data_IF_157951506137
#
_entry.id   IF_157951506137
#
_cell.length_a   1.000
_cell.length_b   1.000
_cell.length_c   1.000
_cell.angle_alpha   90.00
_cell.angle_beta   90.00
_cell.angle_gamma   90.00
#
_symmetry.space_group_name_H-M   'P 1'
#
loop_
_entity.id
_entity.type
_entity.pdbx_description
1 polymer ?
#
# COMPACT_ATOMS: atom_id res chain seq x y z
N UNK A 1 -23.37 -13.99 12.37
CA UNK A 1 -23.15 -14.93 11.45
C UNK A 1 -21.68 -15.14 11.33
N UNK A 2 -20.57 -14.48 11.58
CA UNK A 2 -19.40 -14.69 11.52
C UNK A 2 -18.54 -15.38 12.50
N UNK A 3 -18.88 -14.85 13.83
CA UNK A 3 -18.50 -15.88 14.78
C UNK A 3 -18.77 -17.11 14.55
N UNK A 4 -20.02 -17.70 14.63
CA UNK A 4 -20.36 -19.04 13.83
C UNK A 4 -19.67 -19.59 12.73
N UNK A 5 -19.39 -19.02 12.07
CA UNK A 5 -18.28 -19.05 10.81
C UNK A 5 -16.61 -19.46 11.21
N UNK A 6 -16.17 -18.89 12.17
CA UNK A 6 -14.57 -18.69 12.40
C UNK A 6 -14.97 -19.74 13.33
N UNK A 7 -15.82 -20.08 14.52
CA UNK A 7 -15.90 -21.50 15.15
C UNK A 7 -15.65 -22.91 14.11
N UNK A 8 -16.52 -22.85 13.41
CA UNK A 8 -16.33 -24.29 11.88
C UNK A 8 -14.53 -24.09 11.83
N UNK A 9 -13.95 -23.17 11.68
CA UNK A 9 -12.23 -23.23 11.29
C UNK A 9 -11.58 -23.23 12.34
N UNK A 10 -12.15 -24.05 13.11
CA UNK A 10 -11.11 -24.57 14.34
C UNK A 10 -10.51 -25.65 14.16
N UNK A 11 -9.85 -25.97 12.66
CA UNK A 11 -8.57 -26.72 12.91
C UNK A 11 -7.06 -26.49 12.70
N UNK A 12 -6.86 -25.56 11.72
CA UNK A 12 -5.69 -24.14 11.91
C UNK A 12 -6.00 -23.17 12.19
N UNK A 13 -4.43 -22.81 13.10
CA UNK A 13 -4.69 -21.16 13.75
C UNK A 13 -4.38 -20.58 12.66
N UNK A 14 -5.43 -19.19 12.00
CA UNK A 14 -5.07 -18.59 10.71
C UNK A 14 -5.55 -17.00 11.22
N UNK A 15 -4.67 -16.45 10.86
CA UNK A 15 -4.82 -15.07 10.82
C UNK A 15 -4.65 -13.86 9.54
N UNK A 16 -5.29 -12.90 9.35
CA UNK A 16 -5.61 -11.98 8.18
C UNK A 16 -4.74 -10.64 8.74
N UNK A 17 -4.04 -10.33 7.63
CA UNK A 17 -3.19 -9.07 7.54
C UNK A 17 -3.71 -8.37 6.60
N UNK A 18 -4.35 -6.90 7.14
CA UNK A 18 -4.69 -6.14 6.03
C UNK A 18 -3.97 -5.33 6.05
N UNK A 19 -3.66 -4.70 4.40
CA UNK A 19 -3.07 -3.38 3.84
C UNK A 19 -4.19 -1.88 3.34
N UNK A 20 -4.14 -1.01 3.82
CA UNK A 20 -4.35 0.02 4.03
C UNK A 20 -3.48 0.98 2.81
N UNK A 21 -3.48 2.42 2.87
CA UNK A 21 -3.09 3.27 2.31
C UNK A 21 -3.61 4.59 2.93
N UNK A 22 -4.36 5.23 2.11
CA UNK A 22 -5.07 6.18 2.56
C UNK A 22 -6.21 6.28 3.66
N UNK A 23 -6.85 6.97 4.06
CA UNK A 23 -8.14 7.35 4.34
C UNK A 23 -9.00 8.65 4.59
N UNK A 24 -9.46 8.96 3.32
CA UNK A 24 -10.26 10.12 3.05
C UNK A 24 -11.43 10.08 2.13
N UNK A 25 -11.42 11.38 2.07
CA UNK A 25 -12.96 11.43 1.06
C UNK A 25 -12.40 12.01 -0.10
N UNK A 26 -12.99 12.43 -1.34
CA UNK A 26 -12.78 13.64 -2.73
C UNK A 26 -11.42 12.85 -3.32
N UNK A 27 -10.92 12.16 -2.98
CA UNK A 27 -10.06 11.78 -3.81
C UNK A 27 -9.85 10.86 -5.35
N UNK A 28 -9.32 11.72 -6.46
CA UNK A 28 -9.00 10.96 -7.10
C UNK A 28 -8.04 9.65 -6.77
N UNK A 29 -8.95 8.24 -6.83
CA UNK A 29 -7.92 7.22 -6.94
C UNK A 29 -8.25 6.08 -7.56
N UNK A 30 -7.24 6.33 -8.63
CA UNK A 30 -7.46 4.98 -9.66
C UNK A 30 -7.10 4.18 -9.61
N UNK A 31 -6.33 3.80 -8.50
CA UNK A 31 -5.02 2.49 -7.87
C UNK A 31 -6.48 1.80 -6.97
N UNK A 32 -7.30 2.45 -6.06
CA UNK A 32 -8.07 1.68 -5.31
C UNK A 32 -7.74 1.53 -3.96
N UNK A 33 -6.71 2.84 -3.39
CA UNK A 33 -5.87 2.89 -2.55
C UNK A 33 -6.40 3.73 -1.41
N UNK A 34 -7.59 4.27 -1.75
CA UNK A 34 -8.60 5.34 -0.72
C UNK A 34 -9.27 4.69 -0.09
N UNK A 35 -9.66 4.59 1.04
CA UNK A 35 -10.96 4.20 1.75
C UNK A 35 -11.73 5.70 2.40
N UNK A 36 -12.86 5.51 1.98
CA UNK A 36 -13.56 6.58 2.82
C UNK A 36 -13.68 6.65 4.76
N UNK A 37 -13.42 7.48 5.41
CA UNK A 37 -13.42 7.70 6.66
C UNK A 37 -14.91 6.91 7.20
N UNK A 38 -16.32 7.05 6.81
CA UNK A 38 -17.10 6.27 7.20
C UNK A 38 -17.03 4.97 6.78
N UNK A 39 -16.64 4.61 5.25
CA UNK A 39 -16.04 3.12 5.54
C UNK A 39 -15.36 2.49 6.45
N UNK A 40 -13.93 3.35 6.28
CA UNK A 40 -13.33 2.91 7.45
C UNK A 40 -13.25 2.79 8.32
N UNK A 41 -14.58 3.42 9.18
CA UNK A 41 -15.19 3.48 10.57
C UNK A 41 -16.37 2.07 10.93
N UNK A 42 -16.77 1.93 9.63
CA UNK A 42 -17.53 0.74 9.31
C UNK A 42 -16.49 -0.68 9.73
N UNK A 43 -15.52 -0.55 8.92
CA UNK A 43 -14.68 -1.26 8.58
C UNK A 43 -14.17 -2.16 9.56
N UNK A 44 -13.72 -0.78 10.99
CA UNK A 44 -13.15 -1.23 12.00
C UNK A 44 -13.69 -1.73 13.24
N UNK A 45 -15.37 -1.08 13.05
CA UNK A 45 -16.38 -1.53 14.02
C UNK A 45 -16.53 -3.43 13.73
N UNK A 46 -16.54 -3.94 12.13
CA UNK A 46 -16.53 -5.26 11.68
C UNK A 46 -15.51 -5.88 12.53
N UNK A 47 -14.41 -5.55 12.35
CA UNK A 47 -12.96 -6.17 13.00
C UNK A 47 -13.16 -6.29 14.71
N UNK A 48 -13.64 -5.23 15.36
CA UNK A 48 -13.54 -5.36 16.77
C UNK A 48 -14.87 -5.94 17.39
N UNK A 49 -15.98 -5.76 16.76
CA UNK A 49 -17.36 -6.72 17.24
C UNK A 49 -17.36 -8.36 16.66
N UNK A 50 -16.68 -8.47 15.38
CA UNK A 50 -17.11 -10.14 14.80
C UNK A 50 -15.64 -10.84 14.61
N UNK A 51 -14.66 -9.92 14.54
CA UNK A 51 -13.14 -10.19 14.69
C UNK A 51 -12.69 -10.30 15.74
N UNK A 52 -11.17 -10.67 16.20
CA UNK A 52 -10.00 -10.34 16.97
C UNK A 52 -8.85 -9.09 16.70
N UNK A 53 -9.07 -7.96 16.66
CA UNK A 53 -7.65 -7.05 16.31
C UNK A 53 -6.47 -7.50 17.24
N UNK A 54 -5.18 -7.64 16.66
CA UNK A 54 -3.89 -8.03 17.22
C UNK A 54 -2.99 -7.10 16.51
N UNK A 55 -2.11 -6.72 17.19
CA UNK A 55 -1.41 -5.85 16.79
C UNK A 55 -0.30 -6.61 15.92
N UNK A 56 0.88 -6.27 15.13
CA UNK A 56 1.42 -7.00 13.77
C UNK A 56 3.10 -7.34 14.81
N UNK A 57 3.28 -7.04 15.69
CA UNK A 57 4.30 -8.00 16.53
C UNK A 57 3.97 -9.04 17.35
N UNK A 58 2.32 -8.60 17.80
CA UNK A 58 1.76 -9.95 19.18
C UNK A 58 1.42 -11.09 18.15
N UNK A 59 0.97 -10.85 16.77
CA UNK A 59 0.48 -11.82 15.75
C UNK A 59 1.94 -12.60 15.52
N UNK A 60 2.80 -12.02 15.41
CA UNK A 60 3.94 -12.46 15.18
C UNK A 60 4.82 -13.24 15.99
N UNK A 61 4.47 -12.94 17.42
CA UNK A 61 4.90 -13.77 18.19
C UNK A 61 4.06 -14.99 18.52
N UNK A 62 3.04 -14.75 18.91
CA UNK A 62 1.81 -16.00 19.15
C UNK A 62 1.64 -16.93 17.49
N UNK A 63 2.17 -16.71 16.56
CA UNK A 63 2.32 -17.70 15.52
C UNK A 63 3.71 -18.39 15.49
N UNK A 64 4.85 -18.12 16.33
CA UNK A 64 5.82 -18.96 16.86
C UNK A 64 5.62 -19.62 17.97
N UNK A 65 5.34 -19.21 18.98
CA UNK A 65 4.73 -19.73 20.23
C UNK A 65 3.49 -20.56 19.84
N UNK A 66 3.02 -21.05 18.75
CA UNK A 66 1.66 -21.58 18.56
C UNK A 66 0.00 -21.06 18.87
N UNK A 67 0.36 -20.02 19.42
CA UNK A 67 -0.65 -19.46 19.91
C UNK A 67 -1.75 -18.42 19.43
N UNK A 68 -1.53 -18.68 18.02
CA UNK A 68 -2.50 -17.33 17.12
C UNK A 68 -3.56 -17.77 17.91
N UNK A 69 -4.67 -16.66 18.20
CA UNK A 69 -5.89 -16.71 18.31
C UNK A 69 -6.64 -16.50 17.21
N UNK A 70 -8.07 -17.53 17.56
CA UNK A 70 -9.66 -17.43 15.85
C UNK A 70 -9.55 -16.41 15.89
N UNK A 71 -9.43 -16.23 14.99
CA UNK A 71 -10.06 -14.96 14.25
C UNK A 71 -9.43 -13.03 14.25
N UNK A 72 -7.88 -13.75 14.36
CA UNK A 72 -7.09 -12.24 14.24
C UNK A 72 -6.52 -11.84 13.16
N UNK A 73 -6.76 -10.47 12.99
CA UNK A 73 -6.91 -9.37 12.47
C UNK A 73 -6.20 -8.43 12.82
N UNK A 74 -4.92 -8.31 11.84
CA UNK A 74 -3.99 -7.34 11.41
C UNK A 74 -4.06 -6.53 11.14
N UNK A 75 -3.94 -5.05 11.00
CA UNK A 75 -4.18 -3.64 10.25
C UNK A 75 -2.91 -3.21 10.03
N UNK A 76 -3.10 -2.71 8.80
CA UNK A 76 -1.31 -2.44 8.75
C UNK A 76 -1.61 -1.09 7.45
N UNK A 77 -0.94 -0.39 7.67
CA UNK A 77 -0.69 0.68 6.18
C UNK A 77 0.64 1.01 5.76
N UNK A 78 0.61 1.57 4.29
CA UNK A 78 1.48 1.93 3.51
C UNK A 78 1.68 3.02 3.37
N UNK A 79 3.03 3.14 3.21
CA UNK A 79 3.75 4.58 2.46
C UNK A 79 4.07 5.70 3.71
N UNK A 80 2.65 5.84 4.74
CA UNK A 80 3.11 6.70 5.62
C UNK A 80 2.22 7.91 5.21
N UNK A 81 0.81 8.34 4.45
CA UNK A 81 0.32 9.14 4.39
C UNK A 81 0.05 10.07 5.70
N UNK A 82 -0.28 11.14 5.57
CA UNK A 82 -0.84 12.48 7.07
C UNK A 82 -1.86 11.60 7.55
N UNK A 83 -3.12 11.39 6.32
CA UNK A 83 -4.72 10.97 6.75
C UNK A 83 -4.44 9.79 7.68
N UNK A 84 -2.97 8.91 7.71
CA UNK A 84 -3.03 7.83 8.84
C UNK A 84 -3.01 8.35 10.18
N UNK A 85 -2.79 9.86 10.70
CA UNK A 85 -2.56 10.54 11.94
C UNK A 85 -3.91 10.88 12.12
N UNK A 86 -4.29 12.06 11.09
CA UNK A 86 -5.57 13.22 10.93
C UNK A 86 -6.88 12.50 11.08
N UNK A 87 -6.79 11.31 10.39
CA UNK A 87 -8.43 10.73 10.02
C UNK A 87 -8.30 8.83 10.60
N UNK A 88 -7.42 8.52 10.16
CA UNK A 88 -7.28 6.94 10.34
C UNK A 88 -7.13 6.58 12.26
N UNK A 89 -6.22 7.45 12.91
CA UNK A 89 -5.79 7.26 14.04
C UNK A 89 -7.00 7.48 15.09
N UNK A 90 -8.17 8.44 15.24
CA UNK A 90 -9.10 8.89 15.78
C UNK A 90 -10.16 7.60 15.73
N UNK A 91 -10.64 7.46 14.52
CA UNK A 91 -10.97 5.78 14.34
C UNK A 91 -11.16 4.58 14.59
N UNK A 92 -9.50 4.44 14.72
CA UNK A 92 -8.35 3.51 15.71
C UNK A 92 -8.88 3.21 16.54
N UNK A 93 -8.72 4.11 17.72
CA UNK A 93 -8.48 4.91 18.72
C UNK A 93 -10.34 4.52 19.61
N UNK A 94 -10.92 4.96 18.91
CA UNK A 94 -12.48 4.45 18.58
C UNK A 94 -12.52 3.35 18.87
N UNK A 95 -12.57 1.91 18.22
CA UNK A 95 -12.63 0.93 18.18
C UNK A 95 -11.49 0.09 18.46
N UNK A 96 -10.52 0.64 19.17
CA UNK A 96 -9.24 0.27 20.10
C UNK A 96 -8.67 -1.11 18.95
N UNK A 97 -8.40 -0.37 17.81
CA UNK A 97 -8.11 -1.54 16.83
C UNK A 97 -6.73 -1.26 16.96
N UNK A 98 -5.51 -2.05 17.16
CA UNK A 98 -3.81 -1.75 17.05
C UNK A 98 -3.65 -1.63 15.45
N UNK A 99 -2.84 -0.88 14.76
CA UNK A 99 -1.84 -1.10 13.49
C UNK A 99 -0.86 -1.11 13.54
N UNK A 100 -0.04 -0.85 12.14
CA UNK A 100 1.16 -0.68 12.17
C UNK A 100 1.74 0.13 10.67
N UNK A 101 2.35 1.68 10.66
CA UNK A 101 1.95 1.90 9.73
C UNK A 101 3.76 1.96 9.05
N UNK A 102 3.82 1.51 7.57
CA UNK A 102 5.32 1.30 7.27
C UNK A 102 5.74 2.22 6.06
N UNK A 103 7.01 3.09 6.88
CA UNK A 103 7.24 4.86 6.37
C UNK A 103 8.06 4.34 5.66
N UNK A 104 7.85 5.05 4.11
CA UNK A 104 9.22 5.10 3.05
C UNK A 104 9.52 6.96 3.35
N UNK A 105 10.62 6.62 4.12
CA UNK A 105 11.68 7.96 4.74
C UNK A 105 12.19 9.14 3.64
N UNK A 106 12.33 8.93 2.60
CA UNK A 106 12.44 10.27 1.92
C UNK A 106 11.41 10.95 1.49
N UNK A 107 9.93 10.83 1.48
CA UNK A 107 8.64 11.64 1.75
C UNK A 107 9.01 12.30 2.36
N UNK A 108 9.13 11.61 3.96
CA UNK A 108 8.97 12.40 5.04
C UNK A 108 9.77 14.07 5.36
N UNK A 109 8.86 14.74 5.43
CA UNK A 109 9.14 16.26 5.57
C UNK A 109 10.03 16.89 4.48
N UNK A 110 9.52 16.16 3.45
CA UNK A 110 9.63 16.75 2.03
C UNK A 110 8.73 17.51 1.10
N UNK A 111 8.83 18.20 0.25
CA UNK A 111 7.92 19.19 -0.12
C UNK A 111 7.15 18.29 -1.42
N UNK A 112 7.01 17.26 -1.11
CA UNK A 112 6.51 16.59 -3.03
C UNK A 112 5.68 15.57 -2.53
N UNK A 113 4.69 14.79 -2.90
CA UNK A 113 3.74 13.93 -3.46
C UNK A 113 4.88 12.75 -3.33
N UNK A 114 3.83 11.56 -3.22
CA UNK A 114 4.75 10.37 -3.78
C UNK A 114 4.40 10.57 -5.62
N UNK A 115 5.02 9.86 -6.28
CA UNK A 115 5.03 9.98 -7.58
C UNK A 115 3.98 9.49 -8.06
N UNK A 116 3.28 8.70 -7.97
CA UNK A 116 2.02 7.81 -8.39
C UNK A 116 1.29 8.97 -8.16
N UNK A 117 0.49 9.67 -7.01
CA UNK A 117 -0.09 10.72 -6.34
C UNK A 117 -0.19 12.13 -7.59
N UNK A 118 1.28 12.17 -7.63
CA UNK A 118 1.54 13.31 -8.71
C UNK A 118 1.36 13.23 -10.12
N UNK A 119 1.71 11.69 -10.10
CA UNK A 119 1.31 11.32 -12.15
C UNK A 119 0.07 11.46 -11.85
N UNK A 120 -1.33 10.77 -11.08
CA UNK A 120 -2.88 11.22 -11.24
C UNK A 120 -2.81 12.69 -11.05
N UNK A 121 -2.43 13.87 -10.63
CA UNK A 121 -2.54 14.81 -10.83
C UNK A 121 -2.43 15.69 -12.31
N UNK A 122 -1.37 15.11 -12.39
CA UNK A 122 -0.88 15.95 -14.12
C UNK A 122 -1.90 14.95 -15.22
N UNK A 123 -1.98 13.90 -15.02
CA UNK A 123 -2.75 13.42 -16.05
C UNK A 123 -3.98 13.29 -16.18
N UNK A 124 -4.33 13.17 -14.93
CA UNK A 124 -6.04 13.03 -14.94
C UNK A 124 -6.51 14.56 -14.30
N UNK A 125 -7.35 15.15 -15.53
CA UNK A 125 -7.98 16.30 -15.04
C UNK A 125 -9.16 16.31 -14.04
N UNK A 126 -9.53 17.02 -13.24
CA UNK A 126 -10.61 17.11 -12.56
C UNK A 126 -11.80 15.64 -11.96
N UNK A 127 -10.74 14.73 -12.06
CA UNK A 127 -11.23 13.48 -12.13
C UNK A 127 -12.42 12.57 -13.38
N UNK A 128 -11.96 13.69 -14.40
CA UNK A 128 -12.38 12.58 -15.32
C UNK A 128 -11.26 11.89 -16.37
N UNK A 129 -11.54 10.60 -15.90
CA UNK A 129 -10.86 9.43 -16.81
C UNK A 129 -11.00 9.45 -17.85
N UNK A 130 -12.16 9.80 -18.98
CA UNK A 130 -12.33 9.96 -20.35
C UNK A 130 -11.57 11.58 -20.82
N UNK A 131 -11.37 12.24 -20.57
CA UNK A 131 -10.89 13.40 -21.13
C UNK A 131 -9.59 13.28 -21.66
N UNK A 132 -9.58 13.59 -22.91
CA UNK A 132 -8.30 13.35 -23.79
C UNK A 132 -7.14 14.04 -23.67
N UNK A 133 -6.15 13.59 -23.63
CA UNK A 133 -4.78 14.32 -23.64
C UNK A 133 -3.77 14.22 -24.80
N UNK A 134 -3.37 15.24 -24.55
CA UNK A 134 -2.75 16.04 -26.51
C UNK A 134 -1.44 14.42 -26.19
N UNK A 135 -0.89 14.19 -27.22
CA UNK A 135 0.58 13.71 -27.12
C UNK A 135 1.54 14.05 -26.24
N UNK A 136 1.95 12.48 -25.23
CA UNK A 136 2.89 12.98 -24.13
C UNK A 136 4.30 12.21 -24.65
N UNK A 137 5.61 13.16 -24.73
CA UNK A 137 6.56 12.40 -24.56
C UNK A 137 7.24 12.74 -23.96
N UNK A 138 7.98 11.78 -23.26
CA UNK A 138 9.10 11.53 -22.06
C UNK A 138 10.63 11.08 -22.24
N UNK A 139 11.36 11.80 -21.76
CA UNK A 139 12.92 11.20 -22.58
C UNK A 139 13.88 11.05 -21.60
N UNK A 140 14.44 10.19 -20.92
CA UNK A 140 15.59 9.90 -20.22
C UNK A 140 16.73 8.66 -20.85
N UNK A 141 17.46 10.02 -21.52
CA UNK A 141 18.90 9.46 -21.79
C UNK A 141 17.55 8.76 -23.21
N UNK A 142 18.60 7.66 -23.61
CA UNK A 142 18.08 6.81 -24.89
C UNK A 142 16.66 6.31 -24.42
N UNK A 143 16.27 5.76 -23.78
CA UNK A 143 15.06 5.53 -23.27
C UNK A 143 13.64 6.61 -22.99
N UNK A 144 12.67 6.79 -24.16
CA UNK A 144 11.61 7.44 -24.87
C UNK A 144 10.14 6.38 -24.86
N UNK A 145 9.57 7.20 -23.81
CA UNK A 145 8.33 7.51 -23.71
C UNK A 145 7.26 8.11 -24.72
N UNK A 146 6.42 7.36 -25.36
CA UNK A 146 5.74 7.92 -26.40
C UNK A 146 4.18 7.70 -26.34
N UNK A 147 3.21 8.32 -25.75
CA UNK A 147 1.43 8.19 -25.95
C UNK A 147 1.48 9.11 -27.11
N UNK A 148 0.61 8.38 -27.81
CA UNK A 148 -0.39 9.17 -28.91
C UNK A 148 -1.72 10.43 -27.67
N UNK A 149 -2.22 11.03 -28.42
CA UNK A 149 -3.61 11.57 -27.66
C UNK A 149 -4.26 10.36 -27.45
N UNK A 150 -4.70 10.20 -26.30
CA UNK A 150 -6.05 9.64 -25.66
C UNK A 150 -6.90 9.33 -24.03
N UNK A 151 -7.59 9.10 -23.63
CA UNK A 151 -7.91 9.02 -22.61
C UNK A 151 -6.96 9.30 -21.52
N UNK A 152 -7.18 10.37 -20.21
CA UNK A 152 -5.74 10.37 -19.28
C UNK A 152 -5.69 9.43 -18.83
N UNK A 153 -6.59 8.54 -18.48
CA UNK A 153 -6.62 7.02 -17.55
C UNK A 153 -5.39 6.12 -18.93
N UNK A 154 -5.42 5.89 -19.87
CA UNK A 154 -4.50 5.57 -20.83
C UNK A 154 -3.00 5.93 -20.29
N UNK A 155 -2.93 7.21 -20.72
CA UNK A 155 -1.88 7.76 -20.93
C UNK A 155 -1.17 7.87 -19.14
N UNK A 156 -2.52 7.77 -18.29
CA UNK A 156 -1.63 7.88 -16.65
C UNK A 156 -1.54 6.26 -16.35
N UNK A 157 -1.45 4.95 -17.42
CA UNK A 157 -1.25 3.79 -17.34
C UNK A 157 0.05 2.86 -18.08
N UNK A 158 -0.23 3.60 -18.86
CA UNK A 158 1.07 3.37 -19.54
C UNK A 158 2.28 4.37 -19.29
N UNK A 159 2.26 5.57 -18.88
CA UNK A 159 3.31 6.37 -18.25
C UNK A 159 3.88 5.89 -16.74
N UNK A 160 3.37 5.42 -15.83
CA UNK A 160 2.87 4.79 -14.61
C UNK A 160 3.60 3.59 -14.96
N UNK A 161 3.21 2.44 -16.13
CA UNK A 161 4.09 1.38 -16.07
C UNK A 161 5.09 1.31 -17.11
N UNK A 162 5.64 2.80 -17.42
CA UNK A 162 6.94 2.46 -17.66
C UNK A 162 8.16 3.36 -16.82
N UNK A 163 7.59 4.39 -16.24
CA UNK A 163 7.77 4.73 -14.40
C UNK A 163 8.47 3.65 -13.41
N UNK A 164 7.81 2.72 -13.26
CA UNK A 164 7.41 1.98 -12.29
C UNK A 164 8.67 1.17 -12.13
N UNK A 165 9.76 0.50 -13.43
CA UNK A 165 10.93 0.40 -13.01
C UNK A 165 12.03 0.93 -13.31
N UNK A 166 11.63 2.70 -12.71
CA UNK A 166 12.99 3.20 -12.91
C UNK A 166 13.38 3.56 -11.93
N UNK A 167 14.70 4.38 -11.32
CA UNK A 167 15.15 4.47 -10.62
C UNK A 167 14.54 5.75 -10.50
N UNK A 168 14.32 6.45 -8.77
CA UNK A 168 14.14 7.38 -8.35
C UNK A 168 14.00 8.73 -9.12
N UNK A 169 15.53 9.04 -9.14
CA UNK A 169 16.26 9.84 -10.06
C UNK A 169 15.74 10.21 -10.75
N UNK A 170 15.56 9.07 -11.66
CA UNK A 170 14.79 9.09 -13.47
C UNK A 170 13.28 9.65 -13.50
N UNK A 171 12.52 9.01 -12.45
CA UNK A 171 11.12 8.97 -11.92
C UNK A 171 11.43 10.92 -11.71
N UNK A 172 12.24 11.40 -11.05
CA UNK A 172 12.00 12.88 -11.29
C UNK A 172 12.44 13.97 -11.96
N UNK A 173 12.99 13.31 -12.97
CA UNK A 173 13.53 13.95 -14.54
C UNK A 173 12.07 13.51 -15.08
N UNK A 174 11.79 12.27 -15.03
CA UNK A 174 10.49 12.42 -16.23
C UNK A 174 9.14 13.06 -15.57
N UNK A 175 9.02 13.31 -14.27
CA UNK A 175 8.03 14.20 -13.92
C UNK A 175 8.45 15.48 -14.03
N UNK A 176 8.91 15.82 -13.87
CA UNK A 176 9.74 17.37 -14.49
C UNK A 176 9.43 17.46 -15.66
N UNK A 177 9.29 16.83 -16.91
CA UNK A 177 8.93 17.20 -18.08
C UNK A 177 7.57 16.95 -18.25
N UNK A 178 7.04 16.10 -17.52
CA UNK A 178 5.11 15.73 -17.34
C UNK A 178 4.73 16.84 -16.67
N UNK A 179 5.50 17.59 -15.97
CA UNK A 179 4.62 18.66 -15.14
C UNK A 179 4.64 20.19 -16.01
N UNK A 180 5.96 20.15 -16.98
CA UNK A 180 5.50 21.03 -18.34
C UNK A 180 4.59 20.53 -19.09
N UNK A 181 4.69 19.84 -19.80
CA UNK A 181 3.72 19.25 -20.25
C UNK A 181 1.91 19.44 -20.38
N UNK A 182 1.78 19.09 -18.68
CA UNK A 182 0.72 19.34 -18.24
C UNK A 182 0.49 20.78 -17.98
N UNK A 183 1.45 21.32 -18.57
CA UNK A 183 1.15 22.97 -18.13
C UNK A 183 1.42 23.51 -16.63
N UNK A 184 2.26 22.90 -16.27
CA UNK A 184 2.46 23.57 -14.30
C UNK A 184 3.81 23.80 -14.35
N UNK A 185 4.21 24.23 -13.29
CA UNK A 185 5.63 24.28 -12.67
C UNK A 185 6.26 23.40 -12.85
N UNK A 186 7.77 23.21 -13.41
CA UNK A 186 8.78 22.56 -13.43
C UNK A 186 9.01 22.01 -11.95
N UNK A 187 8.90 22.55 -10.67
CA UNK A 187 8.80 22.71 -9.39
C UNK A 187 7.82 21.88 -8.65
N UNK A 188 8.13 20.66 -7.84
CA UNK A 188 6.92 19.95 -7.46
C UNK A 188 5.84 21.01 -6.70
N UNK A 189 4.71 20.41 -6.44
CA UNK A 189 3.83 20.83 -5.72
C UNK A 189 3.08 19.95 -4.99
N UNK A 190 3.30 19.89 -3.91
CA UNK A 190 2.57 19.31 -2.43
C UNK A 190 0.75 19.31 -2.23
N UNK A 191 -0.11 18.70 -2.90
CA UNK A 191 -1.29 18.79 -1.92
C UNK A 191 -1.21 18.47 -0.51
N UNK A 192 -2.47 18.82 0.05
CA UNK A 192 -2.57 18.77 1.44
C UNK A 192 -3.06 17.03 1.64
N UNK A 193 -4.01 16.53 0.92
CA UNK A 193 -4.48 15.41 1.36
C UNK A 193 -3.63 14.61 0.61
N UNK A 194 -2.59 14.49 0.04
CA UNK A 194 -1.58 13.15 -0.19
C UNK A 194 -0.28 13.55 0.02
N UNK A 195 0.03 14.11 1.53
CA UNK A 195 1.06 14.54 1.88
C UNK A 195 1.38 13.79 2.58
N UNK A 196 3.06 13.11 2.91
CA UNK A 196 3.40 11.92 3.64
C UNK A 196 3.12 12.67 5.29
N UNK A 197 3.71 12.14 6.56
CA UNK A 197 3.72 12.67 7.37
C UNK A 197 4.89 13.34 7.88
N UNK A 198 4.93 14.32 8.44
CA UNK A 198 5.97 14.67 8.65
C UNK A 198 6.79 14.05 9.92
N UNK A 199 8.28 13.95 10.44
CA UNK A 199 8.67 13.76 11.97
C UNK A 199 7.80 13.85 12.76
N UNK A 200 7.58 15.09 13.27
CA UNK A 200 7.18 15.71 14.85
C UNK A 200 5.37 14.40 14.21
N UNK A 201 4.42 14.57 13.35
CA UNK A 201 3.51 13.51 12.93
C UNK A 201 3.61 12.04 13.26
N UNK A 202 5.01 11.77 12.92
CA UNK A 202 5.37 10.14 13.13
C UNK A 202 5.58 9.81 14.50
N UNK A 203 6.21 10.88 15.25
CA UNK A 203 6.32 10.72 17.05
C UNK A 203 4.87 11.22 17.42
N UNK A 204 3.95 11.53 17.46
CA UNK A 204 2.56 11.76 17.49
C UNK A 204 1.83 10.43 17.50
N UNK A 205 1.75 10.02 16.43
CA UNK A 205 1.13 8.85 15.94
C UNK A 205 1.81 7.78 16.64
N UNK A 206 3.07 7.71 16.95
CA UNK A 206 3.26 6.10 18.09
C UNK A 206 3.32 6.69 19.41
N UNK A 207 3.04 8.02 19.95
CA UNK A 207 2.65 8.45 21.01
C UNK A 207 0.69 8.04 21.25
N UNK A 208 0.23 7.57 20.72
CA UNK A 208 -1.36 7.22 21.29
C UNK A 208 -0.92 5.62 21.67
N UNK A 209 0.04 5.01 21.39
CA UNK A 209 0.40 3.61 22.09
C UNK A 209 -0.13 2.59 21.54
N UNK A 210 -1.27 2.84 20.24
CA UNK A 210 -1.57 2.07 19.32
C UNK A 210 -1.38 1.68 18.24
N UNK A 211 -0.55 2.60 17.64
CA UNK A 211 0.18 2.74 16.20
C UNK A 211 1.94 2.60 16.39
N UNK A 212 1.95 1.66 15.68
CA UNK A 212 3.80 1.13 15.67
C UNK A 212 4.35 1.41 14.12
N UNK A 213 5.36 2.25 13.94
CA UNK A 213 5.67 2.20 12.65
C UNK A 213 6.86 1.27 12.41
N UNK A 214 7.07 1.19 10.84
CA UNK A 214 7.90 0.14 10.52
C UNK A 214 8.61 0.59 9.06
N UNK A 215 9.69 0.07 8.76
CA UNK A 215 10.12 0.31 7.42
C UNK A 215 9.71 -0.47 6.59
N UNK A 216 9.64 0.85 4.85
CA UNK A 216 9.38 0.88 3.73
C UNK A 216 10.30 1.61 2.69
N UNK A 217 11.29 0.99 3.58
CA UNK A 217 12.49 2.22 2.04
C UNK A 217 12.76 3.19 2.79
N UNK A 218 13.70 4.09 1.76
CA UNK A 218 13.68 5.51 1.67
C UNK A 218 12.50 5.83 0.91
N UNK A 219 13.14 5.50 -0.12
CA UNK A 219 12.13 6.22 -2.04
C UNK A 219 11.36 5.39 -2.28
N UNK A 220 10.71 4.29 -1.52
CA UNK A 220 9.91 3.30 -2.22
C UNK A 220 9.90 2.99 -3.58
N UNK A 221 11.47 2.17 -3.99
CA UNK A 221 11.58 2.14 -5.15
C UNK A 221 11.15 0.33 -5.66
N UNK A 222 10.97 0.10 -6.79
CA UNK A 222 11.04 -1.22 -7.18
C UNK A 222 12.54 -2.07 -6.80
N UNK A 223 12.08 -2.80 -6.14
CA UNK A 223 13.38 -3.54 -5.02
C UNK A 223 14.04 -4.91 -5.98
N UNK A 224 13.16 -5.33 -6.98
CA UNK A 224 13.56 -6.63 -7.82
C UNK A 224 14.34 -5.49 -9.35
N UNK A 225 14.57 -4.40 -9.66
CA UNK A 225 14.68 -3.74 -10.60
C UNK A 225 16.02 -2.67 -9.87
N UNK A 226 16.70 -2.78 -8.57
CA UNK A 226 17.94 -2.72 -8.38
C UNK A 226 18.42 -3.39 -7.67
N UNK A 227 20.26 -2.89 -8.09
CA UNK A 227 21.21 -3.78 -7.55
C UNK A 227 21.51 -4.15 -6.08
N UNK A 228 21.71 -4.90 -5.10
CA UNK A 228 22.15 -5.07 -4.02
C UNK A 228 22.41 -4.63 -3.51
N UNK A 229 22.97 -3.79 -3.59
CA UNK A 229 23.89 -2.80 -2.84
C UNK A 229 22.87 -1.71 -2.64
N UNK A 230 22.37 -0.99 -3.74
CA UNK A 230 21.14 0.02 -3.80
C UNK A 230 19.81 -0.35 -2.94
N UNK A 231 19.59 -1.72 -2.92
CA UNK A 231 18.52 -2.63 -1.90
C UNK A 231 18.91 -2.36 -0.81
N UNK A 232 20.23 -2.91 -0.35
CA UNK A 232 20.80 -2.55 0.86
C UNK A 232 20.41 -0.93 1.87
N UNK A 233 21.07 -0.09 0.67
CA UNK A 233 20.89 1.14 1.05
C UNK A 233 19.55 1.72 1.42
N UNK A 234 18.98 1.15 0.58
CA UNK A 234 17.48 1.77 0.59
C UNK A 234 16.85 1.09 1.98
N UNK A 235 17.18 -0.46 2.11
CA UNK A 235 16.22 -1.25 3.47
C UNK A 235 16.90 -0.54 4.29
N UNK A 236 18.35 -0.52 4.68
CA UNK A 236 19.08 0.12 6.15
C UNK A 236 18.95 1.25 6.20
N UNK A 237 19.10 2.20 5.04
CA UNK A 237 19.07 3.56 5.36
C UNK A 237 17.28 3.86 5.89
N UNK A 238 16.10 3.12 5.29
CA UNK A 238 15.09 3.14 6.16
C UNK A 238 14.83 2.84 7.51
N UNK A 239 15.41 1.52 8.27
CA UNK A 239 15.67 1.62 9.13
C UNK A 239 16.50 2.60 10.15
N UNK A 240 17.62 3.00 9.61
CA UNK A 240 18.48 4.22 10.24
C UNK A 240 17.29 5.66 10.80
N UNK A 241 17.34 5.80 9.53
CA UNK A 241 16.04 7.21 9.59
C UNK A 241 15.14 7.23 10.39
N UNK A 242 14.18 5.75 10.44
CA UNK A 242 13.35 5.82 11.76
C UNK A 242 13.78 5.45 13.13
N UNK A 243 14.84 5.16 13.25
CA UNK A 243 16.06 4.95 14.74
C UNK A 243 16.33 6.29 15.11
N UNK A 244 17.05 6.84 13.97
CA UNK A 244 17.17 7.94 14.07
C UNK A 244 16.32 9.38 14.35
N UNK A 245 14.97 9.30 14.37
CA UNK A 245 13.67 10.26 14.37
C UNK A 245 13.37 9.84 15.51
N UNK A 246 12.82 8.86 16.24
CA UNK A 246 12.23 8.07 16.90
C UNK A 246 12.63 7.47 18.43
N UNK A 247 14.13 7.10 18.38
CA UNK A 247 15.07 6.91 19.38
C UNK A 247 14.87 4.98 19.60
N UNK A 248 13.75 4.24 18.80
CA UNK A 248 13.45 2.79 18.37
C UNK A 248 13.84 2.34 17.10
N UNK A 249 14.69 1.32 17.20
CA UNK A 249 15.01 0.66 16.12
C UNK A 249 13.33 -0.50 15.68
N UNK A 250 13.32 0.38 14.37
CA UNK A 250 12.10 -0.34 13.38
C UNK A 250 12.30 -2.21 13.61
N UNK A 251 11.13 -2.80 14.05
CA UNK A 251 11.40 -4.54 13.95
C UNK A 251 10.47 -5.16 12.65
N UNK A 252 9.71 -4.04 11.96
CA UNK A 252 8.92 -4.87 11.09
C UNK A 252 9.30 -3.74 9.79
N UNK A 253 9.32 -4.67 8.66
CA UNK A 253 9.58 -4.24 7.50
C UNK A 253 8.06 -4.84 6.48
N UNK A 254 7.68 -3.56 5.55
CA UNK A 254 7.19 -3.55 4.41
C UNK A 254 7.82 -3.90 2.68
N UNK A 255 7.59 -4.57 1.50
CA UNK A 255 8.52 -4.33 0.62
C UNK A 255 7.47 -3.40 -0.14
N UNK A 256 7.96 -2.37 -1.15
CA UNK A 256 7.27 -1.64 -1.73
C UNK A 256 6.95 -2.59 -2.73
N UNK A 257 5.55 -2.29 -3.25
CA UNK A 257 4.59 -2.65 -3.84
C UNK A 257 4.43 -4.42 -3.52
N UNK A 258 5.20 -5.10 -3.23
CA UNK A 258 4.81 -6.06 -2.46
C UNK A 258 4.84 -7.28 -3.06
N UNK A 259 4.57 -7.42 -4.02
CA UNK A 259 4.57 -9.15 -4.90
C UNK A 259 5.71 -9.74 -4.86
N UNK A 260 6.04 -10.98 -4.46
CA UNK A 260 7.30 -11.71 -4.60
C UNK A 260 7.50 -12.25 -5.68
N UNK A 261 8.57 -12.46 -5.83
CA UNK A 261 9.23 -12.51 -7.03
C UNK A 261 9.49 -11.40 -8.47
N UNK A 262 8.48 -10.75 -8.12
CA UNK A 262 8.27 -9.56 -9.40
C UNK A 262 8.60 -7.98 -8.65
N UNK A 263 8.26 -8.03 -7.62
CA UNK A 263 8.66 -6.53 -6.57
C UNK A 263 10.19 -6.77 -5.66
N UNK A 264 10.15 -7.75 -5.56
CA UNK A 264 11.61 -8.02 -4.95
C UNK A 264 11.82 -9.48 -5.08
N UNK A 265 13.41 -9.82 -4.69
CA UNK A 265 13.83 -11.50 -5.03
C UNK A 265 14.26 -12.41 -3.70
N UNK A 266 14.56 -13.18 -4.06
CA UNK A 266 14.88 -14.11 -2.83
C UNK A 266 16.25 -13.19 -2.30
N UNK A 267 17.18 -12.80 -2.56
CA UNK A 267 18.21 -12.29 -2.00
C UNK A 267 17.96 -10.84 -1.28
N UNK A 268 16.58 -10.26 -1.78
CA UNK A 268 16.05 -9.11 -1.10
C UNK A 268 15.73 -9.37 0.38
N UNK A 269 14.84 -10.54 0.05
CA UNK A 269 14.92 -11.39 1.48
C UNK A 269 15.69 -11.39 2.63
N UNK A 270 16.68 -12.15 2.00
CA UNK A 270 18.32 -12.57 2.78
C UNK A 270 18.62 -11.10 3.25
N UNK A 271 18.40 -9.70 2.67
CA UNK A 271 19.03 -8.58 3.08
C UNK A 271 18.37 -7.99 4.04
N UNK A 272 17.02 -8.20 4.14
CA UNK A 272 16.02 -7.87 5.07
C UNK A 272 16.25 -8.89 6.82
N UNK A 273 16.76 -10.04 6.52
CA UNK A 273 16.49 -11.18 7.23
C UNK A 273 18.08 -10.67 8.01
N UNK A 274 19.07 -10.17 7.28
CA UNK A 274 20.32 -9.89 8.07
C UNK A 274 20.31 -8.49 8.69
N UNK A 275 19.14 -7.58 8.84
CA UNK A 275 18.67 -6.41 9.95
C UNK A 275 18.09 -6.96 11.24
N UNK A 276 17.80 -5.71 12.05
CA UNK A 276 17.12 -5.73 13.30
C UNK A 276 15.74 -6.19 12.70
N UNK A 277 15.40 -6.27 11.71
CA UNK A 277 13.57 -6.41 11.29
C UNK A 277 13.39 -7.87 11.76
N UNK A 278 12.16 -8.48 12.35
CA UNK A 278 11.66 -9.59 12.79
C UNK A 278 10.87 -9.77 11.49
N UNK A 279 9.96 -8.99 11.15
CA UNK A 279 8.98 -9.98 10.39
C UNK A 279 9.07 -8.80 9.03
N UNK A 280 8.59 -9.47 7.80
CA UNK A 280 8.47 -8.24 6.36
C UNK A 280 7.04 -8.91 6.01
N UNK A 281 6.75 -7.61 5.27
CA UNK A 281 5.35 -8.48 4.75
C UNK A 281 5.35 -7.87 3.15
N UNK A 282 4.82 -8.61 2.70
CA UNK A 282 4.53 -8.75 1.26
C UNK A 282 2.47 -8.89 0.49
N UNK A 283 2.54 -8.62 -0.57
CA UNK A 283 1.00 -8.46 -0.91
C UNK A 283 0.68 -9.80 -1.41
N UNK A 284 0.76 -10.86 -0.93
CA UNK A 284 0.26 -12.30 -1.35
C UNK A 284 -1.10 -12.29 -0.70
N UNK A 285 -1.92 -12.12 -1.44
CA UNK A 285 -3.42 -12.07 -0.95
C UNK A 285 -3.50 -14.16 -0.60
N UNK A 286 -3.02 -14.21 0.70
CA UNK A 286 -3.81 -15.85 1.57
C UNK A 286 -3.30 -15.63 2.63
N UNK A 287 -4.20 -16.25 3.49
CA UNK A 287 -3.95 -16.19 5.22
C UNK A 287 -2.69 -16.60 5.73
N UNK A 288 -2.31 -15.83 7.03
CA UNK A 288 -0.88 -15.96 7.72
C UNK A 288 -1.55 -17.55 8.16
N UNK A 289 -0.77 -18.06 8.47
CA UNK A 289 -0.22 -19.64 9.27
C UNK A 289 1.21 -19.66 10.09
N UNK A 290 0.73 -20.55 10.75
CA UNK A 290 2.47 -21.22 11.10
C UNK A 290 3.10 -21.36 10.68
N UNK A 291 2.96 -21.85 9.29
CA UNK A 291 4.13 -22.08 8.30
C UNK A 291 4.47 -21.04 7.11
N UNK A 292 3.83 -19.65 7.46
CA UNK A 292 4.22 -18.73 6.70
C UNK A 292 5.07 -18.31 7.48
N UNK A 293 6.19 -17.67 5.85
CA UNK A 293 7.26 -17.46 6.31
C UNK A 293 7.45 -16.24 6.84
N UNK A 294 8.38 -15.89 7.98
CA UNK A 294 8.20 -14.53 8.90
C UNK A 294 8.42 -13.28 8.01
N UNK A 295 9.53 -13.51 7.22
CA UNK A 295 9.70 -12.34 6.23
C UNK A 295 9.24 -12.21 4.46
N UNK A 296 8.60 -12.94 4.36
CA UNK A 296 6.88 -12.67 3.45
C UNK A 296 5.91 -12.94 3.76
N UNK A 297 5.15 -12.27 5.32
CA UNK A 297 3.89 -12.67 5.65
C UNK A 297 3.13 -11.90 4.68
N UNK A 298 1.85 -12.50 4.17
CA UNK A 298 0.80 -12.29 3.26
C UNK A 298 0.48 -10.75 3.61
N UNK A 299 -0.76 -10.26 3.17
CA UNK A 299 -1.53 -9.08 2.67
C UNK A 299 -2.53 -9.52 1.91
N UNK A 300 -3.80 -8.80 2.52
CA UNK A 300 -4.96 -8.90 1.71
C UNK A 300 -5.05 -7.00 1.99
N UNK A 301 -5.21 -6.70 0.57
CA UNK A 301 -5.20 -5.59 -0.07
C UNK A 301 -6.96 -5.05 0.25
N UNK A 302 -6.95 -4.20 0.98
CA UNK A 302 -8.52 -3.69 1.30
C UNK A 302 -9.17 -2.49 0.01
N UNK A 303 -10.29 -2.40 0.18
CA UNK A 303 -11.08 -1.57 -0.89
C UNK A 303 -11.93 -0.48 -0.17
N UNK A 304 -12.52 0.35 -0.65
CA UNK A 304 -13.65 1.20 -0.37
C UNK A 304 -15.23 0.89 -0.22
N UNK A 305 -14.79 -1.04 0.34
CA UNK A 305 -16.34 -1.75 0.04
C UNK A 305 -17.20 -1.55 1.38
N UNK A 306 -18.52 -1.44 1.19
CA UNK A 306 -19.86 -1.46 2.21
C UNK A 306 -19.43 -2.07 3.42
N UNK A 307 -20.03 -2.51 4.03
CA UNK A 307 -19.56 -2.80 5.54
C UNK A 307 -20.15 -4.24 5.54
N UNK A 308 -21.24 -4.58 4.77
CA UNK A 308 -21.83 -6.04 4.58
C UNK A 308 -20.76 -6.85 3.80
N UNK A 309 -20.81 -6.22 2.47
CA UNK A 309 -19.24 -6.70 1.55
C UNK A 309 -17.95 -6.84 2.11
N UNK A 310 -17.52 -5.99 3.43
CA UNK A 310 -16.44 -6.17 3.48
C UNK A 310 -16.23 -7.40 4.67
N UNK A 311 -17.43 -7.50 5.76
CA UNK A 311 -17.37 -8.18 6.42
C UNK A 311 -17.27 -9.90 6.20
N UNK A 312 -18.59 -10.13 4.73
CA UNK A 312 -18.22 -11.25 3.94
C UNK A 312 -16.82 -11.72 3.35
N UNK A 313 -16.17 -10.63 2.80
CA UNK A 313 -14.95 -10.81 2.15
C UNK A 313 -14.24 -10.70 3.03
N UNK A 314 -13.33 -10.69 4.25
CA UNK A 314 -12.59 -10.63 5.40
C UNK A 314 -12.72 -11.92 6.03
N UNK A 315 -14.33 -12.46 6.26
CA UNK A 315 -14.99 -13.87 6.85
C UNK A 315 -13.85 -14.95 5.77
N UNK A 316 -14.43 -14.72 4.26
CA UNK A 316 -13.46 -15.29 3.52
C UNK A 316 -11.79 -15.53 3.27
N UNK A 317 -11.39 -14.66 3.32
CA UNK A 317 -9.83 -14.47 3.20
C UNK A 317 -9.53 -15.33 4.48
N UNK A 318 -10.22 -15.56 5.53
CA UNK A 318 -9.41 -16.87 6.51
C UNK A 318 -9.94 -18.30 6.05
N UNK A 319 -10.73 -18.67 4.82
CA UNK A 319 -10.73 -19.83 4.30
C UNK A 319 -9.94 -20.41 2.85
N UNK A 320 -9.72 -19.30 2.44
CA UNK A 320 -8.97 -18.88 1.05
C UNK A 320 -7.38 -20.22 1.47
N UNK A 321 -7.59 -21.48 0.79
CA UNK A 321 -6.31 -22.33 0.42
C UNK A 321 -5.47 -22.21 -1.16
N UNK A 322 -5.88 -21.30 -1.87
CA UNK A 322 -5.63 -20.88 -2.93
C UNK A 322 -6.74 -19.98 -3.86
N UNK A 323 -6.67 -18.42 -3.86
CA UNK A 323 -7.99 -17.98 -4.26
C UNK A 323 -7.68 -17.82 -6.10
N UNK A 324 -8.24 -18.66 -7.25
CA UNK A 324 -8.10 -18.32 -8.43
C UNK A 324 -8.77 -16.91 -9.02
N UNK A 325 -9.77 -16.17 -7.76
CA UNK A 325 -10.86 -15.69 -8.40
C UNK A 325 -10.24 -14.11 -7.71
N UNK A 326 -9.89 -13.64 -6.61
CA UNK A 326 -9.17 -12.83 -5.69
C UNK A 326 -7.71 -12.15 -6.33
N UNK A 327 -7.24 -12.92 -7.30
CA UNK A 327 -5.89 -12.75 -7.95
C UNK A 327 -5.89 -11.44 -8.91
N UNK A 328 -7.53 -11.25 -9.37
CA UNK A 328 -7.80 -10.00 -10.14
C UNK A 328 -7.83 -8.63 -9.44
N UNK A 329 -8.00 -8.60 -7.88
CA UNK A 329 -8.27 -7.46 -7.61
C UNK A 329 -6.93 -6.80 -6.73
N UNK A 330 -6.07 -7.62 -6.35
CA UNK A 330 -4.49 -7.43 -5.77
C UNK A 330 -3.64 -7.56 -6.74
N UNK A 331 -4.34 -7.68 -7.83
CA UNK A 331 -2.88 -7.90 -9.20
C UNK A 331 -3.37 -6.80 -9.86
N UNK A 332 -4.34 -5.76 -9.65
CA UNK A 332 -4.41 -4.78 -10.45
C UNK A 332 -3.55 -3.80 -10.20
N UNK A 333 -2.45 -3.36 -9.46
CA UNK A 333 -1.36 -2.44 -9.12
C UNK A 333 -0.46 -3.03 -9.50
N UNK A 334 -0.27 -4.07 -9.91
CA UNK A 334 0.92 -5.23 -10.67
C UNK A 334 0.60 -5.68 -11.71
N UNK A 335 -0.43 -5.41 -12.36
CA UNK A 335 -0.40 -6.54 -14.34
C UNK A 335 -0.22 -5.28 -14.63
N UNK A 336 0.27 -5.36 -16.04
CA UNK A 336 0.16 -4.40 -17.32
C UNK A 336 -1.32 -4.33 -17.89
N UNK A 337 -1.50 -3.17 -17.79
CA UNK A 337 -3.23 -2.47 -18.13
C UNK A 337 -4.10 -3.38 -19.47
N UNK A 338 -3.46 -4.67 -19.62
CA UNK A 338 -4.70 -5.28 -20.82
C UNK A 338 -5.68 -5.49 -20.81
N UNK A 339 -6.24 -5.14 -19.58
CA UNK A 339 -7.62 -5.55 -19.27
C UNK A 339 -8.42 -4.30 -18.63
N UNK A 340 -8.20 -3.07 -18.89
CA UNK A 340 -9.22 -2.03 -18.39
C UNK A 340 -10.00 -1.97 -19.38
N UNK A 341 -9.93 -2.09 -20.75
CA UNK A 341 -10.99 -1.99 -22.28
C UNK A 341 -11.86 -2.99 -22.28
N UNK A 342 -12.34 -3.61 -21.05
CA UNK A 342 -13.25 -4.57 -21.51
C UNK A 342 -14.25 -4.87 -20.52
N UNK A 343 -14.40 -3.61 -19.74
CA UNK A 343 -15.45 -3.37 -18.44
C UNK A 343 -16.55 -1.97 -19.13
N UNK A 344 -15.50 -1.23 -19.79
CA UNK A 344 -16.55 -0.41 -19.92
C UNK A 344 -17.50 -0.40 -21.42
N UNK A 345 -17.68 -1.77 -21.83
CA UNK A 345 -18.69 -1.94 -22.64
C UNK A 345 -20.38 -2.58 -22.39
N UNK A 346 -20.32 -2.66 -20.93
CA UNK A 346 -21.61 -3.83 -20.12
C UNK A 346 -22.85 -2.37 -19.64
N UNK A 347 -22.48 -1.32 -19.88
CA UNK A 347 -23.29 -0.45 -19.16
C UNK A 347 -24.17 0.27 -20.26
N UNK A 348 -24.51 0.11 -21.97
CA UNK A 348 -25.21 0.59 -22.34
C UNK A 348 -25.98 -0.25 -23.23
N UNK A 349 -26.88 -0.60 -22.72
CA UNK A 349 -28.47 -1.18 -22.94
C UNK A 349 -29.31 -1.17 -21.71
N UNK A 350 -30.52 -0.16 -22.00
CA UNK A 350 -31.20 -0.04 -23.15
C UNK A 350 -32.04 1.08 -22.55
N UNK A 351 -33.12 1.65 -23.51
CA UNK A 351 -33.82 3.12 -23.75
C UNK A 351 -34.23 3.81 -22.46
#
# INVERSE_FOLDING_TARGET
MARQRLRALSGVPRAVILVYHMVADGLVDPYGTVVSPDRFADQMDVIATAFRPVGLTDLVSGLRDGQCPPGAVTVTFDDGYANNLETALPILDRYAVPSTVFVATDYTDGPREFWWDELVRLIVVDGASVVHRPALTVSLGQSVLRCPPAPGMHVLARTRNWLYRRHPREISGALEQIRVWAGESPVPTQRAQYRPMTRDELAEITASGLVQLGAHTRSHPLLAARSLREQADEINGSIDDLQDWLGETPTTFAYPFGAPRSDYSRETVKLVEATAIRCALSTRAVPVTAASHPYELPRFFVSNHPVDVFERWLTNCFVLRRAPALRRMAGRLSRPVRQWGQTIRSSRADP
#
